data_IF_583516386631
#
_entry.id   IF_583516386631
#
_cell.length_a   1.000
_cell.length_b   1.000
_cell.length_c   1.000
_cell.angle_alpha   90.00
_cell.angle_beta   90.00
_cell.angle_gamma   90.00
#
_symmetry.space_group_name_H-M   'P 1'
#
loop_
_entity.id
_entity.type
_entity.pdbx_description
1 polymer ?
#
# COMPACT_ATOMS: atom_id res chain seq x y z
N UNK A 1 10.41 12.50 15.14
CA UNK A 1 10.76 13.31 13.61
C UNK A 1 9.54 12.78 12.98
N UNK A 2 9.23 14.13 12.49
CA UNK A 2 7.71 13.59 11.36
C UNK A 2 8.10 12.66 10.08
N UNK A 3 7.71 11.63 10.29
CA UNK A 3 8.12 11.29 8.47
C UNK A 3 7.14 11.09 7.35
N UNK A 4 8.06 11.66 6.33
CA UNK A 4 6.82 11.60 5.16
C UNK A 4 6.96 9.98 4.76
N UNK A 5 5.35 10.02 4.53
CA UNK A 5 4.78 9.01 3.81
C UNK A 5 4.20 8.65 2.90
N UNK A 6 5.11 8.28 1.18
CA UNK A 6 5.18 8.44 -0.32
C UNK A 6 3.49 7.69 -0.39
N UNK A 7 3.03 8.19 -0.95
CA UNK A 7 2.10 7.64 -2.28
C UNK A 7 1.69 6.56 -2.64
N UNK A 8 1.11 5.40 -2.66
CA UNK A 8 1.65 3.85 -3.85
C UNK A 8 2.02 4.04 -5.15
N UNK A 9 0.98 5.26 -5.29
CA UNK A 9 1.37 5.96 -7.10
C UNK A 9 2.62 6.44 -7.32
N UNK A 10 3.10 7.66 -6.84
CA UNK A 10 4.56 7.84 -6.57
C UNK A 10 5.79 6.69 -6.42
N UNK A 11 5.26 5.94 -5.74
CA UNK A 11 6.27 4.33 -5.58
C UNK A 11 6.26 4.05 -6.92
N UNK A 12 5.31 3.50 -7.42
CA UNK A 12 5.24 2.93 -8.63
C UNK A 12 5.90 3.85 -10.05
N UNK A 13 5.51 5.28 -9.96
CA UNK A 13 6.55 5.94 -11.10
C UNK A 13 7.91 5.73 -10.21
N UNK A 14 8.21 6.30 -9.19
CA UNK A 14 10.10 5.68 -9.20
C UNK A 14 9.92 4.45 -9.43
N UNK A 15 9.68 3.46 -9.05
CA UNK A 15 10.19 1.89 -9.18
C UNK A 15 9.64 1.97 -10.94
N UNK A 16 9.43 2.43 -11.88
CA UNK A 16 9.35 2.08 -13.37
C UNK A 16 8.48 0.72 -13.37
N UNK A 17 7.57 0.37 -12.20
CA UNK A 17 6.70 -1.07 -12.15
C UNK A 17 5.96 -0.55 -11.41
N UNK A 18 5.27 -1.88 -11.88
CA UNK A 18 4.13 -2.09 -10.77
C UNK A 18 4.49 -1.94 -9.15
N UNK A 19 3.37 -1.06 -8.16
CA UNK A 19 4.44 -1.51 -6.96
C UNK A 19 2.96 -2.27 -5.66
N UNK A 20 3.25 -3.33 -5.20
CA UNK A 20 2.24 -3.96 -4.45
C UNK A 20 2.69 -3.09 -2.99
N UNK A 21 1.26 -3.27 -2.79
CA UNK A 21 1.05 -2.84 -1.22
C UNK A 21 -0.22 -3.62 -0.57
N UNK A 22 0.05 -3.66 0.53
CA UNK A 22 -1.51 -4.49 1.49
C UNK A 22 -2.20 -3.16 1.93
N UNK A 23 -3.59 -3.01 2.37
CA UNK A 23 -4.08 -2.45 3.46
C UNK A 23 -4.95 -3.35 4.11
N UNK A 24 -4.94 -2.77 5.10
CA UNK A 24 -5.86 -3.35 6.49
C UNK A 24 -7.54 -2.35 7.19
N UNK A 25 -8.51 -2.98 7.01
CA UNK A 25 -9.30 -2.65 6.91
C UNK A 25 -10.34 -4.09 8.08
N UNK A 26 -11.10 -3.46 9.12
CA UNK A 26 -12.42 -4.42 9.10
C UNK A 26 -13.67 -4.76 8.23
N UNK A 27 -13.69 -5.92 8.60
CA UNK A 27 -15.08 -5.87 7.85
C UNK A 27 -16.24 -4.95 7.81
N UNK A 28 -16.42 -4.96 9.30
CA UNK A 28 -17.47 -4.73 9.19
C UNK A 28 -17.56 -3.06 9.32
N UNK A 29 -18.68 -1.93 8.88
CA UNK A 29 -18.54 -0.53 8.76
C UNK A 29 -18.70 0.29 9.81
N UNK A 30 -19.11 -0.36 10.76
CA UNK A 30 -18.99 0.06 12.33
C UNK A 30 -17.31 0.59 12.65
N UNK A 31 -16.41 -0.83 12.78
CA UNK A 31 -15.17 -0.34 12.92
C UNK A 31 -14.85 0.30 12.30
N UNK A 32 -14.86 0.18 10.97
CA UNK A 32 -13.93 1.27 10.12
C UNK A 32 -14.04 2.66 10.71
N UNK A 33 -14.61 2.88 11.29
CA UNK A 33 -14.99 4.44 11.89
C UNK A 33 -14.22 4.21 13.50
N UNK A 34 -13.62 3.51 14.27
CA UNK A 34 -12.84 3.25 15.15
C UNK A 34 -11.62 2.99 14.69
N UNK A 35 -11.36 2.20 13.60
CA UNK A 35 -10.26 1.39 13.30
C UNK A 35 -8.50 2.30 13.95
N UNK A 36 -7.90 1.81 14.41
CA UNK A 36 -7.07 1.95 14.60
C UNK A 36 -5.76 1.39 14.40
N UNK A 37 -4.53 1.39 13.26
CA UNK A 37 -3.92 0.55 12.72
C UNK A 37 -2.95 0.10 13.64
N UNK A 38 -2.29 0.87 14.58
CA UNK A 38 -1.15 0.12 15.60
C UNK A 38 -2.14 -1.22 16.48
N UNK A 39 -3.33 -0.98 16.55
CA UNK A 39 -4.14 -2.09 17.49
C UNK A 39 -4.69 -2.93 16.94
N UNK A 40 -4.81 -3.12 15.60
CA UNK A 40 -4.84 -4.00 15.09
C UNK A 40 -3.97 -5.70 14.71
N UNK A 41 -4.40 -6.68 15.70
CA UNK A 41 -3.24 -8.04 15.60
C UNK A 41 -3.27 -8.60 14.35
N UNK A 42 -4.00 -8.38 13.68
CA UNK A 42 -3.69 -9.02 11.90
C UNK A 42 -2.39 -8.46 11.48
N UNK A 43 -3.08 -6.84 11.62
CA UNK A 43 -1.97 -6.18 10.96
C UNK A 43 -0.17 -6.52 11.44
N UNK A 44 -0.40 -6.80 12.94
CA UNK A 44 1.00 -6.86 13.66
C UNK A 44 1.50 -8.12 13.23
N UNK A 45 0.42 -8.74 13.17
CA UNK A 45 1.16 -10.45 12.91
C UNK A 45 1.22 -10.37 11.01
N UNK A 46 1.17 -10.18 10.39
CA UNK A 46 1.15 -9.89 9.32
C UNK A 46 2.98 -9.48 8.77
N UNK A 47 2.92 -7.77 9.50
CA UNK A 47 3.79 -7.31 9.17
C UNK A 47 5.62 -8.26 10.12
N UNK A 48 5.19 -8.68 11.29
CA UNK A 48 5.75 -9.57 12.04
C UNK A 48 6.82 -11.02 11.16
N UNK A 49 5.60 -11.78 9.79
CA UNK A 49 5.67 -12.32 9.22
C UNK A 49 6.56 -12.13 7.77
N UNK A 50 6.52 -11.08 7.58
CA UNK A 50 6.80 -10.21 6.22
C UNK A 50 8.64 -9.91 6.99
N UNK A 51 8.69 -9.59 8.57
CA UNK A 51 9.62 -9.47 8.96
C UNK A 51 10.67 -10.64 8.93
N UNK A 52 10.09 -11.55 9.43
CA UNK A 52 10.76 -12.97 9.48
C UNK A 52 10.85 -13.96 8.34
N UNK A 53 10.37 -13.83 6.81
CA UNK A 53 10.51 -14.21 6.08
C UNK A 53 11.50 -12.84 4.65
N UNK A 54 11.87 -11.84 5.22
CA UNK A 54 12.47 -11.09 4.89
C UNK A 54 12.30 -10.31 3.30
N UNK A 55 10.93 -10.55 3.54
CA UNK A 55 10.08 -9.32 2.35
C UNK A 55 10.22 -7.84 3.43
N UNK A 56 10.70 -7.11 2.10
CA UNK A 56 11.03 -5.87 2.68
C UNK A 56 9.79 -5.34 2.72
N UNK A 57 9.81 -3.99 3.79
CA UNK A 57 8.30 -3.43 3.65
C UNK A 57 8.70 -1.53 4.10
N UNK A 58 7.25 -0.94 3.90
CA UNK A 58 7.50 0.62 4.41
C UNK A 58 6.33 1.20 4.33
N UNK A 59 6.25 2.09 5.49
CA UNK A 59 4.41 2.36 5.02
C UNK A 59 4.67 3.08 4.06
N UNK A 60 3.01 3.65 3.34
CA UNK A 60 3.09 4.17 1.95
C UNK A 60 1.61 4.71 2.21
N UNK A 61 0.81 5.40 1.85
CA UNK A 61 -0.55 6.35 0.92
C UNK A 61 -0.79 5.52 0.47
N UNK A 62 -2.53 5.81 0.28
CA UNK A 62 -3.44 5.30 -0.66
C UNK A 62 -2.59 6.19 -1.82
N UNK A 63 -3.72 5.85 -3.40
CA UNK A 63 -3.38 6.57 -4.89
C UNK A 63 -3.78 8.02 -4.31
N UNK A 64 -2.75 8.70 -4.10
CA UNK A 64 -3.16 10.41 -4.48
C UNK A 64 -4.43 10.75 -5.09
N UNK A 65 -5.03 11.58 -4.17
CA UNK A 65 -6.22 12.05 -4.88
C UNK A 65 -6.24 13.46 -4.59
N UNK A 66 -6.14 14.50 -5.60
CA UNK A 66 -6.07 15.72 -5.36
C UNK A 66 -7.78 16.16 -4.39
N UNK A 67 -8.03 15.81 -4.63
CA UNK A 67 -9.79 16.19 -3.61
C UNK A 67 -9.94 15.15 -2.65
N UNK A 68 -9.10 15.12 -2.55
CA UNK A 68 -9.13 14.10 -0.93
C UNK A 68 -8.32 14.23 -0.42
N UNK A 69 -7.81 14.73 0.97
CA UNK A 69 -6.64 14.02 1.67
C UNK A 69 -6.92 13.25 2.52
N UNK A 70 -6.77 12.00 2.40
CA UNK A 70 -7.01 10.75 3.21
C UNK A 70 -5.59 10.54 3.98
N UNK A 71 -5.87 10.54 5.47
CA UNK A 71 -5.39 10.09 6.47
C UNK A 71 -4.47 8.69 6.44
N UNK A 72 -3.09 8.81 6.93
CA UNK A 72 -2.74 7.23 6.80
C UNK A 72 -2.91 6.03 7.32
N UNK A 73 -3.31 5.07 7.06
CA UNK A 73 -4.07 3.96 7.99
C UNK A 73 -3.46 2.38 8.01
N UNK A 74 -2.37 2.86 8.17
CA UNK A 74 -1.64 2.00 7.95
C UNK A 74 -0.81 0.88 7.01
N UNK A 75 -1.55 1.11 5.72
CA UNK A 75 -1.17 0.64 4.54
C UNK A 75 0.66 0.28 4.59
N UNK A 76 0.65 -0.82 3.38
CA UNK A 76 2.62 -0.78 3.10
C UNK A 76 2.64 -1.07 2.21
N UNK A 77 3.74 -0.42 1.25
CA UNK A 77 4.47 -0.78 0.27
C UNK A 77 5.48 -1.62 0.77
N UNK A 78 5.32 -3.06 -0.48
CA UNK A 78 6.00 -4.28 -0.19
C UNK A 78 7.27 -3.90 -1.15
N UNK A 79 8.16 -4.02 -0.95
CA UNK A 79 9.61 -4.28 -1.85
C UNK A 79 10.05 -5.40 -2.69
N UNK A 80 8.93 -5.52 -3.36
CA UNK A 80 9.19 -6.98 -4.40
C UNK A 80 8.37 -6.56 -5.69
N UNK A 81 8.82 -6.95 -7.19
CA UNK A 81 8.35 -7.10 -8.28
C UNK A 81 6.76 -8.27 -8.09
N UNK A 82 5.88 -7.63 -8.88
CA UNK A 82 4.70 -8.57 -9.04
C UNK A 82 5.37 -9.30 -10.32
N UNK A 83 5.83 -10.71 -9.97
CA UNK A 83 6.44 -11.64 -10.67
C UNK A 83 6.21 -13.10 -10.41
N UNK A 84 5.36 -13.83 -10.56
CA UNK A 84 4.94 -15.26 -10.88
C UNK A 84 5.83 -15.94 -10.90
N UNK A 85 7.12 -15.54 -11.47
CA UNK A 85 8.34 -16.68 -11.92
C UNK A 85 9.30 -16.63 -10.58
N UNK A 86 9.19 -15.20 -9.86
CA UNK A 86 10.03 -15.05 -8.45
C UNK A 86 9.57 -16.06 -7.18
N UNK A 87 10.61 -16.72 -7.02
CA UNK A 87 10.11 -17.49 -5.51
C UNK A 87 9.93 -16.71 -4.47
N UNK A 88 10.67 -15.49 -4.17
CA UNK A 88 9.78 -14.76 -3.20
C UNK A 88 8.55 -14.02 -3.13
N UNK A 89 7.99 -14.06 -4.83
CA UNK A 89 6.66 -13.39 -4.81
C UNK A 89 5.54 -14.43 -4.33
N UNK A 90 6.07 -16.03 -4.90
CA UNK A 90 5.24 -16.80 -4.99
C UNK A 90 4.94 -17.21 -3.35
N UNK A 91 6.03 -17.36 -1.99
CA UNK A 91 5.73 -17.63 -0.94
C UNK A 91 5.21 -16.39 -0.09
N UNK A 92 5.28 -15.19 -1.05
CA UNK A 92 4.11 -13.76 -0.07
C UNK A 92 2.86 -14.51 -0.83
N UNK A 93 2.75 -14.60 -1.63
CA UNK A 93 1.00 -14.83 -2.77
C UNK A 93 0.78 -15.78 -1.71
N UNK A 94 1.59 -17.45 -1.55
CA UNK A 94 0.48 -18.43 -0.93
C UNK A 94 0.77 -18.10 1.18
N UNK A 95 0.84 -17.14 1.26
CA UNK A 95 1.10 -16.97 2.76
C UNK A 95 -0.29 -16.10 2.46
N UNK A 96 -0.62 -15.10 1.98
CA UNK A 96 -1.62 -14.02 1.98
C UNK A 96 -2.88 -14.33 1.67
N UNK A 97 -2.91 -15.30 0.20
CA UNK A 97 -3.90 -16.09 -0.71
C UNK A 97 -4.02 -17.68 -0.45
N UNK A 98 -5.16 -17.44 -0.70
CA UNK A 98 -6.10 -19.20 -1.23
C UNK A 98 -5.23 -19.75 -2.25
N UNK A 99 -5.56 -21.05 -2.74
CA UNK A 99 -5.22 -21.53 -4.14
C UNK A 99 -6.29 -21.08 -4.43
N UNK A 100 -7.68 -20.39 -4.28
CA UNK A 100 -8.51 -19.90 -5.33
C UNK A 100 -8.23 -18.25 -5.46
N UNK A 101 -7.30 -17.77 -5.09
CA UNK A 101 -6.93 -16.30 -4.81
C UNK A 101 -7.97 -15.55 -4.53
N UNK A 102 -8.48 -15.94 -3.54
CA UNK A 102 -8.99 -14.99 -1.95
C UNK A 102 -8.20 -14.99 -1.19
N UNK A 103 -8.34 -13.92 -0.42
CA UNK A 103 -7.48 -13.46 0.71
C UNK A 103 -7.36 -14.57 1.98
N UNK A 104 -6.49 -14.98 2.50
CA UNK A 104 -6.34 -15.85 4.01
C UNK A 104 -6.66 -14.78 4.95
N UNK A 105 -6.59 -13.95 5.14
CA UNK A 105 -6.40 -12.98 6.64
C UNK A 105 -7.23 -12.18 6.24
N UNK A 106 -8.64 -12.21 7.00
CA UNK A 106 -10.01 -11.77 7.00
C UNK A 106 -9.60 -9.85 7.54
N UNK A 107 -10.12 -8.87 6.63
CA UNK A 107 -9.63 -7.66 6.59
C UNK A 107 -8.14 -7.41 5.66
N UNK A 108 -7.28 -8.24 5.37
CA UNK A 108 -6.09 -7.82 4.93
C UNK A 108 -6.76 -7.66 3.44
N UNK A 109 -5.92 -6.59 2.68
CA UNK A 109 -6.08 -6.79 1.18
C UNK A 109 -5.14 -6.69 0.57
N UNK A 110 -4.82 -7.58 -0.78
CA UNK A 110 -3.42 -7.27 -1.46
C UNK A 110 -3.81 -6.71 -2.65
N UNK A 111 -2.88 -5.89 -2.76
CA UNK A 111 -2.94 -4.61 -4.42
C UNK A 111 -1.56 -4.55 -5.35
N UNK A 112 -1.86 -5.02 -6.30
CA UNK A 112 -0.87 -4.21 -7.76
C UNK A 112 -1.11 -2.75 -7.90
N UNK A 113 -0.71 -1.39 -7.85
CA UNK A 113 -0.79 -0.43 -8.33
C UNK A 113 0.06 -0.53 -9.72
N UNK A 114 -0.96 -0.84 -10.72
CA UNK A 114 0.07 -1.07 -12.01
C UNK A 114 0.72 0.70 -12.66
N UNK A 115 1.66 0.36 -13.16
CA UNK A 115 2.66 1.64 -13.65
C UNK A 115 1.66 2.48 -14.80
N UNK A 116 0.61 1.86 -15.22
CA UNK A 116 0.09 2.57 -16.24
C UNK A 116 -0.88 3.72 -15.56
N UNK A 117 -1.46 2.89 -14.47
CA UNK A 117 -2.66 3.53 -13.48
C UNK A 117 -1.88 4.75 -12.64
N UNK A 118 -0.18 4.67 -12.18
CA UNK A 118 -0.10 5.49 -11.12
C UNK A 118 0.65 6.70 -12.14
N UNK A 119 1.27 5.93 -13.52
CA UNK A 119 1.09 7.75 -14.66
C UNK A 119 0.14 8.93 -14.72
N UNK A 120 -0.92 8.03 -14.19
CA UNK A 120 -2.39 9.07 -14.87
C UNK A 120 -2.09 10.22 -13.61
N UNK A 121 -0.90 9.96 -12.72
CA UNK A 121 -0.84 11.36 -12.12
C UNK A 121 0.59 11.60 -11.46
N UNK A 122 0.91 11.27 -13.47
CA UNK A 122 3.04 11.50 -13.30
C UNK A 122 3.34 13.62 -13.11
N UNK A 123 2.44 14.08 -13.12
CA UNK A 123 2.03 15.74 -12.87
C UNK A 123 2.20 16.09 -11.47
N UNK A 124 2.13 15.16 -10.65
CA UNK A 124 2.74 15.22 -9.24
C UNK A 124 4.11 14.95 -8.56
N UNK A 125 4.77 14.74 -10.11
CA UNK A 125 6.12 14.69 -9.40
C UNK A 125 6.97 16.19 -9.72
N UNK A 126 5.99 17.29 -10.83
CA UNK A 126 6.91 18.20 -11.43
C UNK A 126 7.39 19.22 -9.83
N UNK A 127 8.34 19.85 -9.79
CA UNK A 127 8.52 20.74 -9.21
C UNK A 127 7.42 21.58 -8.70
N UNK A 128 7.16 22.19 -7.82
CA UNK A 128 5.92 22.86 -7.23
C UNK A 128 4.82 22.69 -7.00
N UNK A 129 4.69 21.48 -7.91
CA UNK A 129 2.82 21.07 -7.81
C UNK A 129 1.71 21.10 -6.72
N UNK A 130 2.17 20.18 -6.02
CA UNK A 130 1.46 20.48 -4.28
C UNK A 130 1.80 22.08 -3.86
N UNK A 131 2.10 22.57 -4.29
CA UNK A 131 2.40 24.29 -3.40
C UNK A 131 1.43 24.79 -4.30
N UNK A 132 1.03 24.87 -5.63
CA UNK A 132 0.55 25.67 -6.49
C UNK A 132 -1.51 25.21 -6.30
N UNK A 133 -1.09 23.92 -6.22
CA UNK A 133 -2.51 22.81 -5.57
C UNK A 133 -2.86 23.40 -4.26
N UNK A 134 -2.46 23.68 -3.82
CA UNK A 134 -2.46 24.37 -2.08
C UNK A 134 -2.87 25.62 -2.15
N UNK A 135 -2.38 26.25 -3.35
CA UNK A 135 -3.04 27.71 -3.67
C UNK A 135 -4.66 28.25 -4.22
N UNK A 136 -4.89 26.93 -4.83
CA UNK A 136 -6.39 26.85 -5.62
C UNK A 136 -7.23 25.86 -4.73
N UNK A 137 -7.00 25.73 -3.74
CA UNK A 137 -8.18 24.59 -2.77
C UNK A 137 -8.98 25.63 -1.71
#
# INVERSE_FOLDING_TARGET
MPALIEHIDAIARQKGRAALYLEFHPQAAAERRAYHHEQDPMRAQVLAWLDANGVPWRPCGPLANPSVMASWRGQVYLDLPWDEDLPAYRVLRDYLELPDGSMRHAGVRFYAMPLELAMENAEHDEPGYWQRWAEEF
#
